data_IF_753707588913
#
_entry.id   IF_753707588913
#
_cell.length_a   1.000
_cell.length_b   1.000
_cell.length_c   1.000
_cell.angle_alpha   90.00
_cell.angle_beta   90.00
_cell.angle_gamma   90.00
#
_symmetry.space_group_name_H-M   'P 1'
#
loop_
_entity.id
_entity.type
_entity.pdbx_description
1 polymer ?
#
# COMPACT_ATOMS: atom_id res chain seq x y z
N UNK A 1 47.58 9.47 -40.28
CA UNK A 1 47.77 9.43 -39.36
C UNK A 1 46.39 10.36 -38.82
N UNK A 2 45.50 9.96 -38.10
CA UNK A 2 44.26 10.70 -38.01
C UNK A 2 44.60 11.24 -36.42
N UNK A 3 44.17 12.62 -35.66
CA UNK A 3 43.90 13.46 -34.81
C UNK A 3 43.03 13.03 -34.07
N UNK A 4 42.83 12.29 -32.48
CA UNK A 4 41.94 12.07 -31.86
C UNK A 4 41.51 13.18 -30.95
N UNK A 5 40.45 13.90 -30.68
CA UNK A 5 39.98 14.92 -30.10
C UNK A 5 39.58 14.37 -28.75
N UNK A 6 40.34 15.06 -27.88
CA UNK A 6 40.24 14.33 -26.51
C UNK A 6 38.65 15.45 -25.53
N UNK A 7 37.75 15.18 -25.25
CA UNK A 7 36.97 15.93 -24.93
C UNK A 7 36.59 15.24 -23.42
N UNK A 8 36.61 16.53 -22.38
CA UNK A 8 36.92 16.61 -21.03
C UNK A 8 35.50 15.97 -20.77
N UNK A 9 35.10 14.90 -19.64
CA UNK A 9 34.18 14.59 -18.91
C UNK A 9 34.65 15.45 -17.53
N UNK A 10 33.38 16.00 -17.39
CA UNK A 10 33.75 16.12 -15.56
C UNK A 10 33.47 15.49 -15.00
N UNK A 11 34.37 14.93 -14.11
CA UNK A 11 34.48 13.70 -13.44
C UNK A 11 34.47 14.62 -11.75
N UNK A 12 33.26 14.80 -11.34
CA UNK A 12 33.02 15.23 -9.90
C UNK A 12 32.77 13.71 -8.93
N UNK A 13 34.20 12.94 -8.65
CA UNK A 13 33.70 11.90 -7.91
C UNK A 13 34.36 12.17 -6.56
N UNK A 14 33.38 11.72 -5.74
CA UNK A 14 34.28 11.61 -4.25
C UNK A 14 34.69 12.86 -2.90
N UNK A 15 33.47 12.72 -2.32
CA UNK A 15 33.34 13.44 -1.28
C UNK A 15 34.67 13.05 -0.04
N UNK A 16 35.45 13.93 -0.28
CA UNK A 16 36.90 13.58 0.68
C UNK A 16 36.70 13.31 2.18
N UNK A 17 37.36 12.17 3.22
CA UNK A 17 36.71 11.46 4.35
C UNK A 17 37.22 12.66 5.49
N UNK A 18 36.59 13.37 5.71
CA UNK A 18 36.68 14.36 6.81
C UNK A 18 36.74 13.99 8.27
N UNK A 19 37.86 14.36 9.02
CA UNK A 19 38.50 13.69 10.23
C UNK A 19 37.20 14.23 11.11
N UNK A 20 36.88 13.35 12.14
CA UNK A 20 35.96 13.81 13.52
C UNK A 20 36.47 15.03 14.27
N UNK A 21 35.17 16.14 14.47
CA UNK A 21 34.92 17.43 15.22
C UNK A 21 33.61 16.97 15.25
N UNK A 22 33.10 16.58 16.82
CA UNK A 22 31.47 16.91 17.05
C UNK A 22 31.24 18.30 16.50
N UNK A 23 30.03 18.04 15.93
CA UNK A 23 29.53 19.33 15.44
C UNK A 23 27.65 18.87 15.57
N UNK A 24 27.20 19.47 16.70
CA UNK A 24 26.18 19.30 17.43
C UNK A 24 25.02 19.00 15.56
N UNK A 25 24.12 18.08 15.97
CA UNK A 25 23.56 18.45 14.81
C UNK A 25 22.37 19.16 14.36
N UNK A 26 22.92 20.51 13.73
CA UNK A 26 22.04 21.50 13.20
C UNK A 26 20.98 21.01 12.39
N UNK A 27 19.73 20.25 12.47
CA UNK A 27 18.64 20.00 11.80
C UNK A 27 18.57 20.62 10.19
N UNK A 28 19.10 20.33 9.34
CA UNK A 28 18.84 20.71 8.22
C UNK A 28 17.38 21.79 8.32
N UNK A 29 18.11 22.80 7.97
CA UNK A 29 17.15 24.17 7.75
C UNK A 29 17.56 23.80 6.20
N UNK A 30 15.99 24.12 5.76
CA UNK A 30 15.43 24.50 4.05
C UNK A 30 16.49 25.20 3.16
N UNK A 31 16.93 24.68 1.77
CA UNK A 31 18.09 25.16 1.36
C UNK A 31 16.70 26.59 1.33
N UNK A 32 17.77 28.12 1.54
CA UNK A 32 17.14 29.15 1.09
C UNK A 32 17.38 29.28 -0.02
N UNK A 33 16.35 29.87 -1.31
CA UNK A 33 16.51 29.40 -2.47
C UNK A 33 16.26 28.11 -3.32
N UNK A 34 15.25 27.70 -3.54
CA UNK A 34 14.52 26.46 -4.83
C UNK A 34 13.33 26.13 -3.90
N UNK A 35 12.43 26.53 -4.57
CA UNK A 35 10.89 25.45 -4.06
C UNK A 35 10.92 24.39 -4.12
N UNK A 36 10.35 24.37 -2.63
CA UNK A 36 10.04 22.98 -2.73
C UNK A 36 9.41 22.11 -3.67
N UNK A 37 10.31 20.73 -3.58
CA UNK A 37 9.83 19.87 -4.83
C UNK A 37 8.37 19.08 -4.22
N UNK A 38 7.49 19.30 -5.03
CA UNK A 38 6.19 18.81 -5.11
C UNK A 38 6.03 17.65 -4.55
N UNK A 39 5.33 17.23 -3.15
CA UNK A 39 5.09 15.71 -2.92
C UNK A 39 4.78 15.07 -4.35
N UNK A 40 5.51 13.83 -4.06
CA UNK A 40 5.50 12.61 -5.00
C UNK A 40 3.99 11.99 -5.00
N UNK A 41 3.19 12.67 -6.16
CA UNK A 41 1.56 11.77 -6.17
C UNK A 41 1.96 10.62 -6.31
N UNK A 42 0.98 9.32 -6.19
CA UNK A 42 0.97 8.20 -7.35
C UNK A 42 0.08 8.55 -8.29
N UNK A 43 0.41 8.29 -9.46
CA UNK A 43 -1.22 8.17 -10.51
C UNK A 43 -2.31 7.07 -10.36
N UNK A 44 -3.31 7.72 -9.77
CA UNK A 44 -5.04 6.71 -9.70
C UNK A 44 -4.29 5.09 -10.58
N UNK A 45 -5.10 4.30 -9.45
CA UNK A 45 -5.02 2.52 -9.80
C UNK A 45 -3.65 2.33 -9.20
N UNK A 46 -1.99 2.64 -8.99
CA UNK A 46 -1.15 2.65 -8.51
C UNK A 46 -0.77 1.98 -7.78
N UNK A 47 -1.21 2.45 -6.39
CA UNK A 47 -1.93 2.25 -5.50
C UNK A 47 -2.27 1.16 -4.62
N UNK A 48 -3.97 1.21 -5.72
CA UNK A 48 -4.65 -0.10 -5.55
C UNK A 48 -3.87 -1.40 -6.02
N UNK A 49 -3.81 -1.36 -6.97
CA UNK A 49 -3.08 -2.32 -7.96
C UNK A 49 -1.49 -3.53 -7.18
N UNK A 50 -1.24 -2.10 -6.47
CA UNK A 50 0.09 -3.10 -5.65
C UNK A 50 -0.39 -3.57 -4.11
N UNK A 51 -1.58 -2.81 -3.38
CA UNK A 51 -2.26 -3.60 -2.48
C UNK A 51 -3.01 -4.73 -3.04
N UNK A 52 -3.67 -4.67 -4.02
CA UNK A 52 -4.14 -6.09 -4.51
C UNK A 52 -3.06 -6.99 -4.60
N UNK A 53 -1.86 -7.46 -5.12
CA UNK A 53 -0.95 -7.88 -5.35
C UNK A 53 -0.47 -8.25 -3.97
N UNK A 54 -0.28 -7.34 -3.16
CA UNK A 54 -0.18 -7.79 -1.22
C UNK A 54 -1.05 -8.56 -1.11
N UNK A 55 -2.37 -8.05 -1.06
CA UNK A 55 -3.31 -9.07 -0.33
C UNK A 55 -3.65 -10.50 -0.97
N UNK A 56 -3.42 -10.50 -2.16
CA UNK A 56 -3.13 -11.68 -2.98
C UNK A 56 -2.03 -12.16 -1.88
N UNK A 57 -0.58 -12.27 -1.94
CA UNK A 57 0.00 -12.75 -1.64
C UNK A 57 0.32 -13.27 -0.31
N UNK A 58 -0.35 -12.71 0.75
CA UNK A 58 -0.36 -12.75 2.04
C UNK A 58 -1.90 -13.18 2.65
N UNK A 59 -1.67 -14.14 3.95
CA UNK A 59 -2.98 -14.43 4.33
C UNK A 59 -3.41 -13.63 5.67
N UNK A 60 -2.97 -12.32 5.64
CA UNK A 60 -3.22 -11.38 6.80
C UNK A 60 -4.81 -11.01 6.76
N UNK A 61 -5.39 -11.35 8.21
CA UNK A 61 -6.92 -10.76 8.36
C UNK A 61 -7.06 -9.04 7.50
N UNK A 62 -7.95 -8.89 6.97
CA UNK A 62 -8.07 -7.67 5.95
C UNK A 62 -9.18 -6.78 7.24
N UNK A 63 -9.72 -7.49 8.01
CA UNK A 63 -10.67 -6.80 9.72
C UNK A 63 -9.50 -6.99 10.76
N UNK A 64 -9.89 -5.77 11.39
CA UNK A 64 -8.92 -6.04 12.83
C UNK A 64 -9.57 -7.31 13.97
N UNK A 65 -9.27 -8.14 14.53
CA UNK A 65 -9.84 -8.86 15.85
C UNK A 65 -10.91 -8.82 16.62
N UNK A 66 -10.58 -7.65 17.29
CA UNK A 66 -11.36 -6.85 18.25
C UNK A 66 -12.72 -6.60 18.27
N UNK A 67 -12.45 -5.72 17.15
CA UNK A 67 -13.99 -5.13 16.63
C UNK A 67 -14.92 -5.75 15.63
N UNK A 68 -14.46 -7.11 15.04
CA UNK A 68 -15.17 -8.12 14.70
C UNK A 68 -15.59 -8.84 15.94
N UNK A 69 -15.01 -9.38 16.81
CA UNK A 69 -15.14 -9.85 18.40
C UNK A 69 -16.68 -9.43 18.42
N UNK A 70 -16.62 -8.04 18.79
CA UNK A 70 -17.27 -7.03 19.48
C UNK A 70 -18.98 -7.88 18.76
N UNK A 71 -18.57 -7.15 17.59
CA UNK A 71 -19.72 -7.66 16.51
C UNK A 71 -20.73 -8.79 16.72
N UNK A 72 -19.78 -9.45 16.30
CA UNK A 72 -20.33 -11.11 16.38
C UNK A 72 -21.00 -11.54 18.36
N UNK A 73 -20.48 -10.52 19.16
CA UNK A 73 -21.17 -10.95 20.73
C UNK A 73 -22.47 -10.18 20.39
N UNK A 74 -22.25 -9.08 20.41
CA UNK A 74 -23.41 -7.72 19.87
C UNK A 74 -24.90 -8.86 19.03
N UNK A 75 -24.71 -9.53 17.83
CA UNK A 75 -25.51 -9.89 17.18
C UNK A 75 -26.04 -11.35 18.45
N UNK A 76 -24.92 -12.07 18.65
CA UNK A 76 -25.22 -13.32 19.32
C UNK A 76 -26.16 -12.97 20.53
N UNK A 77 -26.21 -12.19 21.26
CA UNK A 77 -27.03 -11.73 22.25
C UNK A 77 -28.31 -11.86 22.17
N UNK A 78 -28.81 -10.96 20.80
CA UNK A 78 -29.78 -10.68 20.48
C UNK A 78 -30.73 -12.23 20.29
N UNK A 79 -30.05 -13.40 20.07
CA UNK A 79 -30.64 -14.57 19.91
C UNK A 79 -30.44 -15.87 21.35
N UNK A 80 -29.86 -15.54 22.20
CA UNK A 80 -29.43 -16.37 23.69
C UNK A 80 -28.92 -15.59 24.49
N UNK A 81 -28.80 -15.09 25.94
CA UNK A 81 -27.93 -14.44 26.73
C UNK A 81 -27.46 -15.91 27.26
N UNK A 82 -26.15 -15.44 27.52
CA UNK A 82 -25.03 -16.65 27.69
C UNK A 82 -24.54 -17.52 26.31
N UNK A 83 -24.26 -17.08 25.93
CA UNK A 83 -23.38 -17.69 24.52
C UNK A 83 -21.69 -18.14 24.76
N UNK A 84 -21.44 -18.70 25.18
CA UNK A 84 -19.68 -19.10 25.31
C UNK A 84 -18.80 -19.51 23.97
N UNK A 85 -18.39 -18.22 23.16
CA UNK A 85 -17.20 -18.80 22.28
C UNK A 85 -15.96 -19.24 22.44
N UNK A 86 -16.39 -20.14 22.04
CA UNK A 86 -14.13 -21.09 21.83
C UNK A 86 -13.12 -19.89 21.19
N UNK A 87 -11.93 -20.33 21.81
CA UNK A 87 -11.51 -18.59 21.69
C UNK A 87 -10.86 -18.85 19.68
N UNK A 88 -10.51 -20.05 18.93
CA UNK A 88 -10.13 -20.72 18.14
C UNK A 88 -11.13 -20.14 17.01
N UNK A 89 -12.91 -19.65 17.38
CA UNK A 89 -13.99 -19.73 16.54
C UNK A 89 -14.31 -18.03 16.29
N UNK A 90 -13.80 -17.62 17.17
CA UNK A 90 -13.83 -16.06 17.35
C UNK A 90 -12.92 -15.15 16.58
N UNK A 91 -11.51 -15.83 16.55
CA UNK A 91 -10.50 -15.71 16.03
C UNK A 91 -10.65 -16.24 14.25
N UNK A 92 -10.30 -17.38 14.37
CA UNK A 92 -10.94 -18.03 13.48
C UNK A 92 -11.45 -17.57 12.02
N UNK A 93 -11.42 -16.78 12.06
CA UNK A 93 -12.10 -15.61 10.65
C UNK A 93 -11.94 -16.14 9.48
N UNK A 94 -11.21 -17.01 9.04
CA UNK A 94 -10.63 -17.89 7.71
C UNK A 94 -11.99 -17.66 6.85
N UNK A 95 -12.88 -18.27 6.90
CA UNK A 95 -14.43 -18.19 6.28
C UNK A 95 -14.83 -17.51 6.06
N UNK A 96 -15.20 -15.81 6.75
CA UNK A 96 -15.25 -14.85 6.41
C UNK A 96 -14.85 -14.35 5.32
N UNK A 97 -13.13 -14.31 5.86
CA UNK A 97 -11.78 -13.25 5.04
C UNK A 97 -12.03 -14.25 4.23
N UNK A 98 -12.24 -15.34 3.18
CA UNK A 98 -12.40 -15.95 1.90
C UNK A 98 -13.75 -15.79 1.38
N UNK A 99 -14.87 -15.39 2.12
CA UNK A 99 -16.29 -15.29 1.39
C UNK A 99 -16.16 -13.98 0.78
N UNK A 100 -15.49 -12.88 1.57
CA UNK A 100 -15.50 -11.10 0.90
C UNK A 100 -14.80 -11.13 -0.21
N UNK A 101 -13.30 -11.79 -0.27
CA UNK A 101 -12.65 -11.42 -1.12
C UNK A 101 -13.67 -12.45 -2.96
N UNK A 102 -14.22 -13.03 -2.61
CA UNK A 102 -14.95 -14.04 -3.21
C UNK A 102 -16.21 -13.74 -3.56
N UNK A 103 -17.07 -12.72 -3.13
CA UNK A 103 -17.97 -11.80 -3.77
C UNK A 103 -17.61 -10.61 -5.04
N UNK A 104 -16.16 -10.41 -3.78
CA UNK A 104 -15.28 -8.92 -4.86
C UNK A 104 -15.54 -9.43 -5.89
N UNK A 105 -14.81 -10.62 -6.38
CA UNK A 105 -14.49 -10.92 -7.32
C UNK A 105 -16.09 -11.22 -8.64
N UNK A 106 -16.97 -11.60 -7.64
CA UNK A 106 -18.12 -11.70 -8.11
C UNK A 106 -18.98 -10.40 -9.10
N UNK A 107 -18.58 -9.84 -8.27
CA UNK A 107 -19.02 -8.05 -8.47
C UNK A 107 -18.50 -7.57 -9.57
N UNK A 108 -17.04 -7.94 -9.49
CA UNK A 108 -16.12 -7.26 -10.35
C UNK A 108 -16.10 -8.00 -11.58
N UNK A 109 -16.56 -9.67 -11.98
CA UNK A 109 -16.68 -9.80 -13.26
C UNK A 109 -17.75 -9.26 -13.68
N UNK A 110 -19.25 -9.08 -12.98
CA UNK A 110 -20.36 -8.54 -13.29
C UNK A 110 -19.98 -7.20 -13.69
N UNK A 111 -19.12 -6.80 -13.44
CA UNK A 111 -18.91 -5.16 -14.17
C UNK A 111 -18.42 -4.94 -15.07
N UNK A 112 -17.32 -5.93 -15.41
CA UNK A 112 -16.95 -6.62 -16.45
C UNK A 112 -17.64 -6.42 -17.90
N UNK A 113 -18.63 -7.17 -17.66
CA UNK A 113 -19.64 -7.69 -18.54
C UNK A 113 -20.62 -6.68 -18.76
N UNK A 114 -21.02 -5.64 -17.87
CA UNK A 114 -22.15 -4.86 -17.98
C UNK A 114 -21.67 -3.82 -18.91
N UNK A 115 -20.00 -3.60 -19.18
CA UNK A 115 -19.91 -2.31 -19.98
C UNK A 115 -20.26 -2.66 -21.37
N UNK A 116 -21.11 -1.94 -22.16
CA UNK A 116 -21.75 -2.00 -23.28
C UNK A 116 -20.79 -1.13 -24.57
N UNK A 117 -20.02 -2.37 -25.26
CA UNK A 117 -19.24 -1.67 -26.42
C UNK A 117 -19.30 -0.43 -27.31
N UNK A 118 -20.12 0.47 -26.83
CA UNK A 118 -20.64 1.24 -27.91
C UNK A 118 -20.39 2.72 -27.92
N UNK A 119 -19.59 3.04 -26.80
CA UNK A 119 -19.29 4.65 -26.40
C UNK A 119 -17.73 4.61 -26.92
N UNK A 120 -17.33 4.27 -27.88
CA UNK A 120 -15.74 4.18 -28.23
C UNK A 120 -15.39 4.23 -29.43
N UNK A 121 -15.73 5.68 -30.31
CA UNK A 121 -15.78 6.26 -31.71
C UNK A 121 -15.11 7.52 -31.65
N UNK A 122 -14.62 8.00 -32.49
CA UNK A 122 -13.31 8.16 -32.32
C UNK A 122 -12.72 9.87 -31.53
#
# INVERSE_FOLDING_TARGET
>A
MARTKQTARKSTGGKAPRKQLATKAARKSAPATGGVKKPHRYRPGTVALREIRRYQKSTELLIRKLPFQRLVREIAQDFKTDLRFQRLRLTGHTHTHTHTPALFRATHTLTEETIPPAELQP
#
